data_IF_789602058246
#
_entry.id   IF_789602058246
#
_cell.length_a   1.000
_cell.length_b   1.000
_cell.length_c   1.000
_cell.angle_alpha   90.00
_cell.angle_beta   90.00
_cell.angle_gamma   90.00
#
_symmetry.space_group_name_H-M   'P 1'
#
loop_
_entity.id
_entity.type
_entity.pdbx_description
1 polymer ?
#
# COMPACT_ATOMS: atom_id res chain seq x y z
N UNK A 1 -3.27 9.24 3.24
CA UNK A 1 -3.01 10.49 2.69
C UNK A 1 -4.10 11.21 1.91
N UNK A 2 -4.36 12.67 2.05
CA UNK A 2 -5.45 13.67 1.48
C UNK A 2 -5.06 13.53 -0.22
N UNK A 3 -5.84 14.40 -0.56
CA UNK A 3 -5.22 14.81 -2.43
C UNK A 3 -4.69 15.41 -2.69
N UNK A 4 -4.22 16.51 -1.75
CA UNK A 4 -2.75 17.49 -2.27
C UNK A 4 -1.54 16.53 -2.06
N UNK A 5 -1.63 15.96 -1.09
CA UNK A 5 -0.47 14.84 -0.70
C UNK A 5 -0.05 13.76 -1.53
N UNK A 6 -1.38 13.42 -2.13
CA UNK A 6 -1.17 12.36 -3.69
C UNK A 6 -0.55 12.98 -4.92
N UNK A 7 -1.24 14.22 -5.03
CA UNK A 7 -0.58 14.77 -6.17
C UNK A 7 1.06 15.12 -6.25
N UNK A 8 1.26 15.68 -5.53
CA UNK A 8 3.20 16.24 -4.74
C UNK A 8 3.38 14.92 -4.72
N UNK A 9 3.24 13.59 -4.48
CA UNK A 9 3.96 12.28 -4.72
C UNK A 9 3.76 11.84 -6.04
N UNK A 10 2.97 11.95 -7.10
CA UNK A 10 2.94 11.11 -8.17
C UNK A 10 3.77 12.01 -9.17
N UNK A 11 3.72 13.42 -9.06
CA UNK A 11 4.59 14.70 -9.71
C UNK A 11 5.70 13.98 -9.26
N UNK A 12 6.00 13.98 -7.96
CA UNK A 12 7.59 13.95 -7.65
C UNK A 12 7.96 12.42 -8.18
N UNK A 13 7.07 11.55 -8.01
CA UNK A 13 7.67 9.70 -8.17
C UNK A 13 8.33 9.79 -10.35
N UNK A 14 7.07 10.38 -11.06
CA UNK A 14 7.39 10.69 -12.14
C UNK A 14 8.40 11.38 -12.71
N UNK A 15 9.25 12.18 -11.76
CA UNK A 15 10.39 12.84 -12.74
C UNK A 15 12.02 11.73 -12.19
N UNK A 16 11.63 11.13 -10.73
CA UNK A 16 12.92 10.56 -9.91
C UNK A 16 12.19 8.97 -10.12
N UNK A 17 14.17 8.85 -10.68
CA UNK A 17 13.88 7.17 -11.68
C UNK A 17 14.06 6.49 -9.56
N UNK A 18 13.48 5.71 -9.80
CA UNK A 18 13.93 4.64 -8.22
C UNK A 18 13.79 4.83 -7.08
N UNK A 19 12.15 5.95 -7.26
CA UNK A 19 11.83 6.95 -5.89
C UNK A 19 11.77 6.23 -5.05
N UNK A 20 11.89 6.44 -3.68
CA UNK A 20 11.69 5.92 -2.39
C UNK A 20 10.40 6.28 -1.76
N UNK A 21 9.70 5.34 -1.16
CA UNK A 21 7.92 5.68 -0.71
C UNK A 21 7.69 5.28 0.46
N UNK A 22 7.36 6.05 1.37
CA UNK A 22 6.92 5.57 2.39
C UNK A 22 5.37 5.80 2.85
N UNK A 23 4.89 4.60 3.85
CA UNK A 23 3.51 4.77 3.93
C UNK A 23 3.10 4.39 5.72
N UNK A 24 2.62 5.83 6.20
CA UNK A 24 2.30 4.95 7.68
C UNK A 24 1.23 4.54 7.26
N UNK A 25 0.80 3.70 8.36
CA UNK A 25 -0.70 3.20 8.10
C UNK A 25 -1.58 4.34 8.75
N UNK A 26 -2.94 4.22 7.60
CA UNK A 26 -4.21 5.07 7.80
C UNK A 26 -4.30 5.09 9.29
N UNK A 27 -4.84 4.14 10.70
CA UNK A 27 -5.03 4.44 11.76
C UNK A 27 -4.42 4.94 12.43
N UNK A 28 -2.64 4.82 12.24
CA UNK A 28 -1.55 5.26 12.57
C UNK A 28 -1.84 7.10 12.46
N UNK A 29 -2.31 7.55 11.02
CA UNK A 29 -2.30 8.89 10.54
C UNK A 29 -4.03 9.14 11.31
N UNK A 30 -4.57 9.28 11.98
CA UNK A 30 -5.65 9.34 11.93
C UNK A 30 -6.29 9.97 13.15
N UNK A 31 -7.00 10.87 13.15
CA UNK A 31 -7.32 12.11 14.38
C UNK A 31 -8.55 12.72 14.08
N UNK A 32 -9.41 11.59 14.86
CA UNK A 32 -10.85 12.17 14.24
C UNK A 32 -11.71 12.27 12.81
N UNK A 33 -11.09 11.37 12.02
CA UNK A 33 -11.65 11.45 11.15
C UNK A 33 -10.29 12.36 9.92
N UNK A 34 -9.70 13.06 10.41
CA UNK A 34 -8.39 13.98 10.14
C UNK A 34 -7.26 12.99 10.05
N UNK A 35 -6.61 13.29 8.56
CA UNK A 35 -5.45 11.91 8.18
C UNK A 35 -4.34 12.66 7.47
N UNK A 36 -3.81 12.69 8.56
CA UNK A 36 -1.94 13.39 8.00
C UNK A 36 -0.84 13.11 9.09
N UNK A 37 0.25 13.50 8.21
CA UNK A 37 1.64 13.48 8.70
C UNK A 37 2.11 13.55 10.66
N UNK A 38 1.11 14.81 10.99
CA UNK A 38 0.91 15.16 12.22
C UNK A 38 0.35 14.85 12.92
N UNK A 39 -0.80 13.66 12.39
CA UNK A 39 -1.13 13.07 13.49
C UNK A 39 -0.34 11.70 13.45
N UNK A 40 0.91 11.58 13.29
CA UNK A 40 1.26 10.47 13.31
C UNK A 40 2.45 10.59 14.63
N UNK A 41 2.29 9.19 15.00
CA UNK A 41 3.33 8.83 16.40
C UNK A 41 5.04 8.96 15.57
N UNK A 42 5.60 9.63 16.60
CA UNK A 42 7.40 9.50 15.67
C UNK A 42 7.65 8.10 15.75
N UNK A 43 7.30 7.21 16.50
CA UNK A 43 7.23 5.69 15.89
C UNK A 43 6.92 5.25 15.00
N UNK A 44 5.67 5.43 14.69
CA UNK A 44 4.83 5.33 12.88
C UNK A 44 6.05 6.19 12.40
N UNK A 45 6.35 7.35 12.41
CA UNK A 45 6.75 7.80 11.33
C UNK A 45 8.25 7.07 11.08
N UNK A 46 8.80 6.37 11.88
CA UNK A 46 10.55 5.66 12.01
C UNK A 46 10.14 4.69 11.00
N UNK A 47 9.17 3.80 11.77
CA UNK A 47 8.46 2.49 10.83
C UNK A 47 8.31 2.77 9.25
N UNK A 48 7.26 3.46 9.62
CA UNK A 48 7.80 4.13 7.75
C UNK A 48 8.37 4.27 7.06
N UNK A 49 9.57 4.83 7.62
CA UNK A 49 10.69 4.95 6.92
C UNK A 49 11.56 4.01 6.71
N UNK A 50 11.45 2.93 7.54
CA UNK A 50 12.40 1.88 7.38
C UNK A 50 11.59 0.60 6.50
N UNK A 51 10.64 0.92 6.62
CA UNK A 51 9.54 0.04 5.58
C UNK A 51 9.58 0.52 4.17
N UNK A 52 10.22 1.65 3.42
CA UNK A 52 10.59 2.33 2.78
C UNK A 52 10.65 1.26 1.38
N UNK A 53 9.63 1.29 0.48
CA UNK A 53 10.20 0.43 -0.80
C UNK A 53 10.24 1.46 -1.90
N UNK A 54 11.38 1.40 -2.88
CA UNK A 54 11.57 1.76 -4.04
C UNK A 54 10.66 1.48 -5.09
N UNK A 55 10.18 2.02 -5.96
CA UNK A 55 9.83 2.03 -7.87
C UNK A 55 10.80 0.99 -8.35
N UNK A 56 10.61 -0.44 -8.85
CA UNK A 56 11.27 -0.59 -9.68
C UNK A 56 11.22 -0.15 -11.54
N UNK A 57 11.82 0.39 -12.11
CA UNK A 57 12.28 0.83 -13.19
C UNK A 57 11.73 0.34 -14.47
N UNK A 58 11.73 -1.29 -14.34
CA UNK A 58 11.60 -2.24 -15.36
C UNK A 58 9.91 -2.25 -15.42
N UNK A 59 9.16 -2.08 -16.41
CA UNK A 59 7.30 -1.98 -16.59
C UNK A 59 7.02 -3.43 -16.12
N UNK A 60 7.38 -4.23 -15.48
CA UNK A 60 6.73 -5.61 -14.71
C UNK A 60 5.54 -5.88 -14.54
N UNK A 61 4.49 -6.63 -15.02
CA UNK A 61 3.51 -7.44 -15.08
C UNK A 61 3.32 -8.27 -14.38
N UNK A 62 3.82 -8.61 -12.96
CA UNK A 62 3.24 -9.92 -12.56
C UNK A 62 2.25 -10.15 -12.21
N UNK A 63 1.62 -8.73 -11.66
CA UNK A 63 -0.23 -9.12 -11.33
C UNK A 63 -0.99 -8.72 -12.14
N UNK A 64 -2.40 -9.20 -12.43
CA UNK A 64 -3.39 -8.53 -13.62
C UNK A 64 -3.94 -8.19 -12.69
N UNK A 65 -5.44 -7.80 -13.21
CA UNK A 65 -7.30 -7.71 -12.56
C UNK A 65 -7.16 -9.16 -11.98
N UNK A 66 -7.34 -10.18 -13.21
CA UNK A 66 -7.40 -11.29 -12.56
C UNK A 66 -7.05 -12.12 -11.62
N UNK A 67 -5.90 -11.72 -11.09
CA UNK A 67 -4.97 -11.93 -9.69
C UNK A 67 -5.79 -11.55 -8.69
N UNK A 68 -6.11 -9.82 -9.13
CA UNK A 68 -6.89 -9.43 -7.75
C UNK A 68 -8.59 -10.00 -7.71
N UNK A 69 -8.94 -10.39 -8.56
CA UNK A 69 -10.19 -11.58 -7.95
C UNK A 69 -9.60 -12.52 -7.39
N UNK A 70 -8.82 -13.40 -8.05
CA UNK A 70 -7.96 -14.38 -7.54
C UNK A 70 -8.13 -14.39 -6.07
N UNK A 71 -7.23 -13.65 -5.32
CA UNK A 71 -6.75 -13.23 -4.21
C UNK A 71 -7.87 -12.33 -3.39
N UNK A 72 -9.19 -12.21 -3.89
CA UNK A 72 -9.98 -11.65 -3.34
C UNK A 72 -10.27 -10.33 -3.17
N UNK A 73 -8.97 -9.34 -3.66
CA UNK A 73 -8.84 -7.86 -3.58
C UNK A 73 -9.93 -7.12 -3.88
N UNK A 74 -10.57 -7.75 -4.72
CA UNK A 74 -11.74 -6.66 -5.41
C UNK A 74 -13.18 -7.57 -5.58
N UNK A 75 -14.20 -7.01 -5.68
CA UNK A 75 -15.96 -7.77 -6.45
C UNK A 75 -16.18 -8.75 -4.68
N UNK A 76 -15.74 -8.21 -3.46
CA UNK A 76 -16.28 -8.29 -2.39
C UNK A 76 -16.44 -7.19 -1.01
N UNK A 77 -17.25 -7.21 -0.38
CA UNK A 77 -17.28 -6.01 0.48
C UNK A 77 -16.31 -6.14 1.56
N UNK A 78 -15.09 -6.86 1.51
CA UNK A 78 -14.19 -7.00 2.34
C UNK A 78 -12.84 -6.65 2.05
N UNK A 79 -12.92 -6.89 0.08
CA UNK A 79 -12.11 -6.28 -0.43
C UNK A 79 -11.12 -4.76 -0.07
N UNK A 80 -12.01 -3.69 0.08
CA UNK A 80 -11.40 -2.30 0.95
C UNK A 80 -10.43 -2.78 2.44
N UNK A 81 -10.93 -3.85 3.18
CA UNK A 81 -10.41 -4.22 4.57
C UNK A 81 -9.47 -4.30 3.91
N UNK A 82 -9.36 -5.85 3.13
CA UNK A 82 -7.91 -6.69 2.85
C UNK A 82 -6.69 -5.90 2.13
N UNK A 83 -7.14 -5.07 1.04
CA UNK A 83 -6.17 -4.43 0.44
C UNK A 83 -5.52 -3.33 1.70
N UNK A 84 -6.32 -2.68 2.89
CA UNK A 84 -6.04 -2.02 3.62
C UNK A 84 -4.56 -2.87 4.64
N UNK A 85 -5.10 -4.07 5.07
CA UNK A 85 -3.99 -5.02 5.93
C UNK A 85 -2.87 -5.08 5.03
N UNK A 86 -3.05 -5.60 3.85
CA UNK A 86 -1.83 -6.28 2.60
C UNK A 86 -1.12 -5.30 2.70
N UNK A 87 -1.74 -4.03 2.63
CA UNK A 87 -1.14 -2.82 2.05
C UNK A 87 -0.01 -2.45 3.39
N UNK A 88 -0.31 -2.44 4.02
CA UNK A 88 0.61 -1.59 5.55
C UNK A 88 1.22 -2.66 5.93
N UNK A 89 1.23 -4.19 5.42
CA UNK A 89 2.25 -5.12 5.77
C UNK A 89 3.38 -5.47 4.60
N UNK A 90 2.91 -5.02 3.37
CA UNK A 90 3.76 -5.11 2.20
C UNK A 90 4.59 -3.78 1.98
N UNK A 91 4.17 -2.42 3.00
CA UNK A 91 5.03 -1.01 2.86
C UNK A 91 3.73 -0.84 1.76
N UNK A 92 3.28 -1.13 1.14
CA UNK A 92 2.76 -0.07 0.09
C UNK A 92 1.38 0.58 -0.52
N UNK A 93 1.22 0.69 1.35
CA UNK A 93 0.18 1.74 2.21
C UNK A 93 -1.64 1.21 1.73
N UNK A 94 -2.54 1.88 1.72
CA UNK A 94 -3.90 2.38 1.67
C UNK A 94 -4.20 2.81 0.30
N UNK A 95 -4.98 1.88 -0.35
CA UNK A 95 -5.35 2.74 -1.80
C UNK A 95 -6.48 1.78 -1.92
N UNK A 96 -7.42 2.59 -3.55
CA UNK A 96 -7.86 1.71 -4.41
C UNK A 96 -7.41 0.75 -5.19
N UNK A 97 -8.17 -0.37 -5.49
CA UNK A 97 -7.84 -1.41 -6.35
C UNK A 97 -7.07 -1.13 -7.83
N UNK A 98 -7.27 -0.51 -8.65
CA UNK A 98 -5.98 0.05 -9.16
C UNK A 98 -5.12 0.55 -9.00
N UNK A 99 -4.75 1.50 -8.05
CA UNK A 99 -3.51 1.99 -7.56
C UNK A 99 -3.26 1.16 -6.64
N UNK A 100 -3.73 -0.44 -6.20
CA UNK A 100 -3.23 -1.51 -5.33
C UNK A 100 -2.79 -2.52 -6.45
N UNK A 101 -3.04 -2.63 -7.08
CA UNK A 101 -2.32 -3.45 -8.26
C UNK A 101 -1.30 -2.81 -8.93
N UNK A 102 -1.14 -1.65 -9.88
CA UNK A 102 -0.32 -0.71 -10.17
C UNK A 102 0.54 -0.59 -9.06
N UNK A 103 0.34 -0.59 -8.28
CA UNK A 103 2.03 -0.86 -6.61
C UNK A 103 2.27 -2.06 -6.36
N UNK A 104 1.69 -3.25 -6.59
CA UNK A 104 1.80 -4.63 -6.37
C UNK A 104 3.20 -4.51 -7.46
N UNK A 105 2.96 -3.96 -8.69
CA UNK A 105 3.91 -4.39 -9.95
C UNK A 105 4.73 -3.58 -9.65
N UNK A 106 4.44 -1.94 -9.46
CA UNK A 106 5.77 -0.84 -9.48
C UNK A 106 6.51 -0.91 -8.32
N UNK A 107 6.31 -1.72 -7.49
CA UNK A 107 6.78 -2.12 -5.93
C UNK A 107 7.87 -3.44 -5.95
N UNK A 108 7.84 -3.81 -7.46
CA UNK A 108 7.89 -5.39 -7.80
C UNK A 108 7.86 -6.76 -7.14
N UNK A 109 6.48 -6.59 -6.23
CA UNK A 109 6.30 -7.18 -5.03
C UNK A 109 5.96 -8.80 -5.77
N UNK A 110 6.82 -9.71 -5.26
CA UNK A 110 6.45 -11.23 -5.63
C UNK A 110 5.22 -11.94 -5.40
N UNK A 111 4.98 -12.87 -5.85
CA UNK A 111 3.35 -13.67 -5.25
C UNK A 111 3.66 -14.08 -4.36
N UNK A 112 5.05 -14.53 -3.67
CA UNK A 112 5.38 -15.15 -2.59
C UNK A 112 5.45 -14.14 -1.16
N UNK A 113 5.75 -13.00 -1.92
CA UNK A 113 5.29 -12.02 -0.61
C UNK A 113 4.26 -11.36 -0.44
N UNK A 114 3.22 -11.34 -1.82
CA UNK A 114 1.65 -11.00 -1.60
C UNK A 114 1.07 -12.56 -1.06
N UNK A 115 1.34 -13.69 -0.82
CA UNK A 115 0.51 -14.56 -0.29
C UNK A 115 0.88 -15.39 0.85
N UNK A 116 2.55 -14.52 1.40
CA UNK A 116 2.71 -14.27 2.53
C UNK A 116 1.84 -13.51 4.01
N UNK A 117 1.85 -12.05 2.66
CA UNK A 117 1.06 -11.10 3.29
C UNK A 117 -0.23 -11.20 3.95
N UNK A 118 -1.03 -12.35 2.93
CA UNK A 118 -2.24 -12.68 2.76
C UNK A 118 -2.21 -13.88 4.00
N UNK A 119 -1.50 -14.59 4.40
CA UNK A 119 -1.53 -15.17 5.25
C UNK A 119 -1.18 -14.78 7.18
N UNK A 120 -0.53 -13.43 6.66
CA UNK A 120 -0.39 -13.07 7.98
C UNK A 120 -1.37 -11.87 8.21
N UNK A 121 -2.24 -11.69 7.45
CA UNK A 121 -3.74 -10.54 7.63
C UNK A 121 -4.77 -11.45 7.63
N UNK A 122 -4.74 -12.62 7.26
CA UNK A 122 -5.92 -13.70 7.47
C UNK A 122 -6.57 -13.88 8.91
N UNK A 123 -5.79 -13.68 9.95
CA UNK A 123 -6.42 -13.91 11.41
C UNK A 123 -6.77 -12.29 11.81
N UNK A 124 -6.43 -11.23 10.98
CA UNK A 124 -7.22 -9.86 11.40
C UNK A 124 -8.91 -9.65 10.53
N UNK A 125 -8.81 -10.60 9.32
CA UNK A 125 -9.59 -10.90 8.69
C UNK A 125 -11.38 -11.32 9.17
N UNK A 126 -10.91 -12.68 9.66
CA UNK A 126 -11.63 -13.39 10.44
C UNK A 126 -12.38 -12.81 12.01
N UNK A 127 -11.82 -11.84 12.69
CA UNK A 127 -11.88 -11.42 14.16
C UNK A 127 -13.50 -10.68 14.16
#
# INVERSE_FOLDING_TARGET
>A
PDYPGKKIRNILASQIENCKHAFIPRDKANKDGDIGVENASKEAIIEALKNARAEVAENRQEFSYQDMVRYGLVGNDNASKRRSAIGDELGIGYCSAKQFLKRLNSFGISREELEDAIKKTIEDING
#
